data_IF_565286849457
#
_entry.id   IF_565286849457
#
_cell.length_a   1.000
_cell.length_b   1.000
_cell.length_c   1.000
_cell.angle_alpha   90.00
_cell.angle_beta   90.00
_cell.angle_gamma   90.00
#
_symmetry.space_group_name_H-M   'P 1'
#
loop_
_entity.id
_entity.type
_entity.pdbx_description
1 polymer ?
#
# COMPACT_ATOMS: atom_id res chain seq x y z
N UNK A 1 5.33 -32.57 32.34
CA UNK A 1 5.61 -31.64 31.72
C UNK A 1 5.22 -32.03 30.12
N UNK A 2 4.09 -32.52 29.80
CA UNK A 2 3.90 -33.03 28.50
C UNK A 2 2.76 -32.63 28.26
N UNK A 3 2.14 -32.77 26.71
CA UNK A 3 0.91 -32.37 25.61
C UNK A 3 1.12 -30.85 25.23
N UNK A 4 0.80 -30.65 23.73
CA UNK A 4 0.82 -31.65 22.54
C UNK A 4 1.22 -30.83 21.26
N UNK A 5 1.36 -31.99 20.43
CA UNK A 5 2.25 -31.51 18.91
C UNK A 5 0.60 -31.06 18.08
N UNK A 6 0.66 -29.63 17.44
CA UNK A 6 0.18 -30.26 15.96
C UNK A 6 -0.67 -28.92 16.12
N UNK A 7 -0.87 -27.89 15.78
CA UNK A 7 -1.74 -27.41 14.36
C UNK A 7 -1.23 -27.00 13.12
N UNK A 8 -1.05 -27.85 12.44
CA UNK A 8 -0.59 -27.22 11.04
C UNK A 8 -1.74 -26.48 10.22
N UNK A 9 -1.77 -24.88 10.51
CA UNK A 9 -3.07 -24.81 9.95
C UNK A 9 -3.06 -24.70 8.86
N UNK A 10 -3.66 -25.64 8.23
CA UNK A 10 -3.92 -25.82 6.70
C UNK A 10 -4.56 -24.31 6.81
N UNK A 11 -4.32 -23.55 5.96
CA UNK A 11 -4.39 -21.78 5.31
C UNK A 11 -6.00 -22.58 4.49
N UNK A 12 -6.91 -21.53 5.85
CA UNK A 12 -7.97 -21.54 4.55
C UNK A 12 -7.75 -21.28 3.11
N UNK A 13 -8.25 -22.30 2.09
CA UNK A 13 -7.63 -21.65 0.93
C UNK A 13 -8.57 -21.16 0.14
N UNK A 14 -9.20 -19.43 -0.06
CA UNK A 14 -10.30 -18.51 -0.23
C UNK A 14 -10.24 -19.53 -1.88
N UNK A 15 -11.60 -19.46 -1.79
CA UNK A 15 -12.01 -19.94 -3.76
C UNK A 15 -12.51 -18.63 -4.06
N UNK A 16 -11.89 -17.97 -5.68
CA UNK A 16 -12.21 -16.80 -6.11
C UNK A 16 -13.59 -17.45 -7.29
N UNK A 17 -14.90 -16.61 -6.95
CA UNK A 17 -15.73 -17.16 -8.16
C UNK A 17 -16.16 -15.99 -8.67
N UNK A 18 -15.84 -15.63 -10.10
CA UNK A 18 -16.44 -14.57 -10.93
C UNK A 18 -17.09 -15.34 -12.47
N UNK A 19 -18.20 -14.89 -13.16
CA UNK A 19 -18.65 -14.83 -13.77
C UNK A 19 -18.09 -13.84 -15.56
N UNK A 20 -17.71 -14.88 -16.59
CA UNK A 20 -17.10 -14.37 -18.13
C UNK A 20 -17.62 -14.69 -18.95
N UNK A 21 -18.46 -13.75 -20.07
CA UNK A 21 -18.59 -14.38 -21.03
C UNK A 21 -17.53 -14.91 -21.78
N UNK A 22 -18.06 -15.89 -23.13
CA UNK A 22 -17.71 -16.83 -23.69
C UNK A 22 -16.38 -15.77 -24.44
N UNK A 23 -16.55 -15.05 -24.86
CA UNK A 23 -15.29 -13.92 -25.70
C UNK A 23 -14.44 -13.73 -24.86
N UNK A 24 -14.65 -13.25 -23.17
CA UNK A 24 -13.70 -13.03 -22.15
C UNK A 24 -13.28 -13.96 -22.01
N UNK A 25 -13.67 -15.13 -21.90
CA UNK A 25 -13.01 -15.92 -21.36
C UNK A 25 -11.82 -16.78 -22.67
N UNK A 26 -12.00 -16.89 -24.28
CA UNK A 26 -11.56 -17.03 -25.14
C UNK A 26 -9.84 -16.19 -25.13
N UNK A 27 -9.97 -15.23 -25.09
CA UNK A 27 -9.19 -13.94 -24.71
C UNK A 27 -7.86 -14.69 -23.44
N UNK A 28 -8.96 -14.66 -22.68
CA UNK A 28 -8.09 -14.94 -21.22
C UNK A 28 -7.19 -16.57 -21.38
N UNK A 29 -7.96 -17.29 -22.11
CA UNK A 29 -7.35 -18.70 -22.44
C UNK A 29 -6.11 -18.36 -23.42
N UNK A 30 -6.20 -17.73 -24.39
CA UNK A 30 -4.92 -16.95 -25.15
C UNK A 30 -3.94 -16.29 -24.55
N UNK A 31 -4.47 -15.89 -23.64
CA UNK A 31 -3.29 -15.04 -22.94
C UNK A 31 -2.47 -15.96 -21.95
N UNK A 32 -3.31 -17.34 -21.28
CA UNK A 32 -2.68 -18.49 -20.24
C UNK A 32 -2.16 -19.17 -21.25
N UNK A 33 -2.31 -19.39 -22.10
CA UNK A 33 -1.17 -20.45 -23.29
C UNK A 33 0.15 -19.92 -24.08
N UNK A 34 -0.33 -18.38 -24.17
CA UNK A 34 1.23 -17.39 -24.22
C UNK A 34 1.88 -17.57 -22.80
N UNK A 35 1.50 -17.57 -22.11
CA UNK A 35 2.78 -17.88 -21.16
C UNK A 35 2.56 -19.28 -20.28
N UNK A 36 2.34 -20.39 -21.20
CA UNK A 36 2.37 -21.73 -20.82
C UNK A 36 1.89 -21.60 -19.30
N UNK A 37 1.10 -21.51 -19.18
CA UNK A 37 0.09 -21.80 -17.90
C UNK A 37 -1.34 -22.25 -18.04
N UNK A 38 -1.92 -22.87 -16.91
CA UNK A 38 -3.37 -22.78 -17.38
C UNK A 38 -4.18 -21.69 -17.06
N UNK A 39 -5.38 -21.48 -17.54
CA UNK A 39 -6.60 -20.00 -17.47
C UNK A 39 -6.44 -19.82 -15.83
N UNK A 40 -6.62 -21.24 -15.08
CA UNK A 40 -6.89 -20.74 -13.09
C UNK A 40 -5.54 -20.12 -12.89
N UNK A 41 -4.95 -20.32 -13.37
CA UNK A 41 -3.25 -20.04 -12.90
C UNK A 41 -3.20 -18.82 -13.42
N UNK A 42 -3.12 -18.44 -14.55
CA UNK A 42 -3.35 -16.94 -14.98
C UNK A 42 -4.17 -16.16 -14.75
N UNK A 43 -5.33 -16.15 -14.18
CA UNK A 43 -5.87 -15.70 -13.59
C UNK A 43 -5.27 -15.06 -12.06
N UNK A 44 -5.11 -15.60 -11.35
CA UNK A 44 -4.57 -15.47 -10.02
C UNK A 44 -3.62 -14.64 -10.14
N UNK A 45 -2.30 -15.29 -11.38
CA UNK A 45 -1.24 -14.56 -10.90
C UNK A 45 -1.11 -12.55 -11.94
N UNK A 46 -2.75 -12.93 -12.98
CA UNK A 46 -3.30 -11.39 -13.48
C UNK A 46 -4.02 -10.61 -11.97
N UNK A 47 -4.84 -11.29 -11.56
CA UNK A 47 -5.03 -10.62 -10.25
C UNK A 47 -4.03 -10.40 -9.33
N UNK A 48 -3.49 -10.91 -8.72
CA UNK A 48 -2.01 -10.28 -7.78
C UNK A 48 -1.87 -9.27 -8.41
N UNK A 49 -0.92 -9.21 -9.32
CA UNK A 49 -0.22 -7.95 -10.31
C UNK A 49 -0.84 -7.03 -10.39
N UNK A 50 -2.28 -7.34 -10.55
CA UNK A 50 -2.81 -5.80 -10.24
C UNK A 50 -3.40 -5.66 -8.80
N UNK A 51 -3.85 -6.34 -8.05
CA UNK A 51 -3.57 -6.25 -6.50
C UNK A 51 -2.11 -5.12 -6.20
N UNK A 52 -1.09 -5.90 -6.07
CA UNK A 52 0.61 -5.23 -6.21
C UNK A 52 0.57 -3.76 -6.57
N UNK A 53 -0.45 -3.89 -8.05
CA UNK A 53 -0.34 -2.40 -8.09
C UNK A 53 -1.06 -0.82 -7.95
N UNK A 54 -2.12 -1.81 -7.35
CA UNK A 54 -2.77 -0.46 -6.87
C UNK A 54 -2.84 -0.67 -5.29
N UNK A 55 -2.48 -1.46 -4.56
CA UNK A 55 -1.61 -0.93 -3.21
C UNK A 55 -0.65 -0.62 -3.10
N UNK A 56 0.44 -0.88 -4.20
CA UNK A 56 1.79 0.48 -3.93
C UNK A 56 1.56 1.89 -4.87
N UNK A 57 0.04 2.26 -5.66
CA UNK A 57 -0.26 3.48 -5.86
C UNK A 57 -0.99 4.07 -4.69
N UNK A 58 -1.58 3.64 -4.40
CA UNK A 58 -2.33 3.51 -2.79
C UNK A 58 -0.96 4.11 -1.65
N UNK A 59 -0.08 3.26 -1.35
CA UNK A 59 0.70 3.44 -0.50
C UNK A 59 1.60 4.76 -0.96
N UNK A 60 1.99 4.93 -1.99
CA UNK A 60 3.12 5.71 -2.28
C UNK A 60 1.84 7.00 -2.02
N UNK A 61 0.45 6.90 -2.26
CA UNK A 61 0.09 7.97 -1.60
C UNK A 61 -0.02 8.50 0.25
N UNK A 62 -0.16 7.04 0.76
CA UNK A 62 -0.54 7.19 1.99
C UNK A 62 0.80 7.28 2.68
N UNK A 63 1.86 6.81 2.40
CA UNK A 63 3.51 7.16 2.69
C UNK A 63 4.30 7.91 1.79
N UNK A 64 3.97 9.23 2.69
CA UNK A 64 5.18 10.43 1.86
C UNK A 64 6.61 9.53 1.77
N UNK A 65 6.70 9.13 0.50
CA UNK A 65 8.16 8.04 0.46
C UNK A 65 8.85 9.80 -0.31
N UNK A 66 9.88 10.02 1.01
CA UNK A 66 11.11 10.58 -0.05
C UNK A 66 11.99 10.21 -0.82
N UNK A 67 11.96 11.47 -1.92
CA UNK A 67 13.58 11.17 -3.05
C UNK A 67 14.50 11.10 -1.45
N UNK A 68 15.93 10.49 -2.07
CA UNK A 68 16.87 10.85 -1.19
C UNK A 68 17.63 12.28 -1.42
N UNK A 69 17.62 13.10 -2.28
CA UNK A 69 17.54 14.74 -1.87
C UNK A 69 16.22 15.18 -1.01
N UNK A 70 15.07 14.96 -1.31
CA UNK A 70 14.03 15.41 -0.20
C UNK A 70 14.19 14.62 1.57
N UNK A 71 14.44 13.32 1.62
CA UNK A 71 15.20 12.93 2.59
C UNK A 71 16.81 13.56 3.49
N UNK A 72 17.61 13.99 2.60
CA UNK A 72 18.93 14.68 2.70
C UNK A 72 18.54 16.04 3.26
N UNK A 73 17.09 16.72 3.03
CA UNK A 73 17.41 18.14 2.96
C UNK A 73 15.69 18.09 4.45
N UNK A 74 15.39 17.45 4.74
CA UNK A 74 14.99 16.32 5.55
C UNK A 74 15.64 16.32 7.18
N UNK A 75 16.82 15.38 6.95
CA UNK A 75 17.53 15.40 7.66
C UNK A 75 18.27 16.37 7.94
N UNK A 76 18.47 17.64 7.08
CA UNK A 76 19.30 18.50 7.31
C UNK A 76 18.29 19.47 8.16
N UNK A 77 17.32 19.47 8.25
CA UNK A 77 16.30 20.60 8.99
C UNK A 77 16.11 20.02 10.07
N UNK A 78 16.35 18.63 10.89
CA UNK A 78 16.31 18.21 12.29
C UNK A 78 17.60 18.55 12.83
N UNK A 79 19.05 18.70 12.12
CA UNK A 79 20.17 18.60 12.64
C UNK A 79 19.92 20.10 12.64
N UNK A 80 19.49 21.23 11.87
CA UNK A 80 20.16 22.27 11.52
C UNK A 80 18.28 22.82 12.09
N UNK A 81 17.46 23.01 12.71
CA UNK A 81 16.05 23.47 12.64
C UNK A 81 15.97 24.71 12.36
N UNK A 82 15.36 25.19 11.23
CA UNK A 82 15.37 26.65 11.40
C UNK A 82 14.14 27.97 12.12
N UNK A 83 14.78 28.93 12.68
CA UNK A 83 14.06 29.33 13.38
C UNK A 83 12.52 29.91 12.94
N UNK A 84 11.32 29.80 13.64
CA UNK A 84 10.58 30.18 13.37
C UNK A 84 9.56 31.38 12.21
N UNK A 85 9.27 31.39 11.49
CA UNK A 85 9.20 32.73 10.40
C UNK A 85 7.74 33.90 11.19
N UNK A 86 7.65 34.78 11.02
CA UNK A 86 6.70 35.99 11.43
C UNK A 86 5.02 35.25 11.29
N UNK A 87 5.40 34.16 9.95
CA UNK A 87 3.47 33.80 9.79
C UNK A 87 3.38 32.55 11.16
N UNK A 88 4.67 31.28 11.03
CA UNK A 88 4.61 30.81 12.44
C UNK A 88 4.43 30.99 13.34
N UNK A 89 4.83 32.38 14.01
CA UNK A 89 4.75 32.75 15.12
C UNK A 89 3.32 33.55 15.30
N UNK A 90 2.84 34.68 14.39
CA UNK A 90 1.87 34.43 14.11
C UNK A 90 0.46 33.81 14.80
N UNK A 91 0.74 32.65 14.14
CA UNK A 91 -0.15 31.10 14.16
C UNK A 91 0.24 30.68 15.66
N UNK A 92 0.79 30.27 16.38
CA UNK A 92 1.48 30.17 17.11
C UNK A 92 0.56 31.12 18.35
N UNK A 93 0.80 32.40 18.05
CA UNK A 93 -0.09 33.30 19.53
C UNK A 93 -1.60 33.51 19.28
N UNK A 94 -2.00 33.34 18.16
CA UNK A 94 -3.19 32.67 17.97
C UNK A 94 -4.02 31.42 18.13
N UNK A 95 -3.21 30.40 17.80
CA UNK A 95 -3.71 29.03 19.23
C UNK A 95 -3.38 29.44 20.59
N UNK A 96 -2.21 29.93 21.22
CA UNK A 96 -2.51 30.23 22.75
C UNK A 96 -3.70 30.51 22.95
N UNK A 97 -4.29 32.33 22.44
CA UNK A 97 -4.99 32.99 22.84
C UNK A 97 -6.45 32.08 22.84
N UNK A 98 -6.71 31.59 21.83
CA UNK A 98 -7.68 30.27 21.97
C UNK A 98 -7.89 29.31 22.81
N UNK A 99 -7.08 28.92 23.03
CA UNK A 99 -6.78 27.46 24.24
C UNK A 99 -6.42 27.98 25.60
N UNK A 100 -6.33 29.50 25.98
CA UNK A 100 -6.25 30.05 27.28
C UNK A 100 -7.72 30.45 27.34
N UNK A 101 -8.47 30.39 26.48
CA UNK A 101 -10.29 31.23 26.46
C UNK A 101 -11.05 30.31 26.67
N UNK A 102 -11.00 29.27 26.88
CA UNK A 102 -11.43 27.74 27.60
C UNK A 102 -11.60 27.57 29.19
#
# INVERSE_FOLDING_TARGET
>A
MAIKHSDTETSVRGRITARLSAENQEILQLAADLQGSTLNQFVVQAALRAAEQVIEHDDVIRNIRLSVKQSERFFALLDAPPKPNEALQRAMERFRKNKIGS
#
